data_IF_908677266600
#
_entry.id   IF_908677266600
#
_cell.length_a   1.000
_cell.length_b   1.000
_cell.length_c   1.000
_cell.angle_alpha   90.00
_cell.angle_beta   90.00
_cell.angle_gamma   90.00
#
_symmetry.space_group_name_H-M   'P 1'
#
loop_
_entity.id
_entity.type
_entity.pdbx_description
1 polymer ?
#
# COMPACT_ATOMS: atom_id res chain seq x y z
N UNK A 1 5.67 10.46 -3.19
CA UNK A 1 5.11 9.69 -2.55
C UNK A 1 3.44 10.31 -1.91
N UNK A 2 2.70 9.26 -2.67
CA UNK A 2 1.48 9.81 -2.69
C UNK A 2 0.80 9.03 -1.45
N UNK A 3 0.20 9.08 -0.13
CA UNK A 3 -0.66 8.47 0.94
C UNK A 3 -1.95 8.35 0.86
N UNK A 4 -2.37 7.27 0.39
CA UNK A 4 -3.99 7.28 0.26
C UNK A 4 -4.56 6.48 1.83
N UNK A 5 -5.57 7.09 1.98
CA UNK A 5 -6.54 6.63 3.32
C UNK A 5 -7.25 5.56 3.44
N UNK A 6 -7.37 4.87 3.86
CA UNK A 6 -7.91 3.34 3.91
C UNK A 6 -9.40 4.20 4.44
N UNK A 7 -10.60 4.03 3.67
CA UNK A 7 -12.03 4.09 4.55
C UNK A 7 -12.31 3.59 5.16
N UNK A 8 -12.94 3.20 6.43
CA UNK A 8 -13.86 2.75 6.79
C UNK A 8 -15.08 2.74 6.54
N UNK A 9 -15.81 1.22 6.49
CA UNK A 9 -16.87 1.21 5.92
C UNK A 9 -18.09 1.39 6.79
N UNK A 10 -18.14 2.24 7.56
CA UNK A 10 -19.13 2.58 8.77
C UNK A 10 -19.49 3.93 8.47
N UNK A 11 -20.87 3.70 8.61
CA UNK A 11 -21.94 5.32 8.36
C UNK A 11 -21.92 6.52 9.03
N UNK A 12 -20.74 6.48 10.48
CA UNK A 12 -20.73 7.42 11.43
C UNK A 12 -19.48 7.92 11.26
N UNK A 13 -18.72 7.86 10.37
CA UNK A 13 -17.38 8.42 9.80
C UNK A 13 -17.20 9.21 9.01
N UNK A 14 -18.03 9.84 8.48
CA UNK A 14 -18.55 11.04 7.63
C UNK A 14 -17.72 12.38 7.53
N UNK A 15 -17.72 12.62 9.16
CA UNK A 15 -17.11 13.84 9.77
C UNK A 15 -15.59 14.12 9.55
N UNK A 16 -15.32 12.64 10.16
CA UNK A 16 -14.00 11.89 10.71
C UNK A 16 -13.11 11.72 9.05
N UNK A 17 -13.77 11.47 8.11
CA UNK A 17 -13.64 10.99 7.09
C UNK A 17 -13.05 12.60 6.06
N UNK A 18 -14.21 13.36 6.05
CA UNK A 18 -14.18 15.01 5.53
C UNK A 18 -12.43 15.36 6.15
N UNK A 19 -12.46 15.49 7.29
CA UNK A 19 -10.94 15.66 7.87
C UNK A 19 -9.99 15.38 7.46
N UNK A 20 -9.88 13.97 7.48
CA UNK A 20 -9.10 12.95 6.60
C UNK A 20 -8.46 13.94 5.21
N UNK A 21 -9.46 13.51 4.49
CA UNK A 21 -9.52 13.59 3.20
C UNK A 21 -9.04 15.33 2.30
N UNK A 22 -9.20 15.86 3.35
CA UNK A 22 -8.79 17.36 3.02
C UNK A 22 -7.62 17.39 3.26
N UNK A 23 -6.76 16.56 3.88
CA UNK A 23 -5.43 16.58 4.23
C UNK A 23 -4.71 15.60 2.83
N UNK A 24 -5.21 14.05 3.12
CA UNK A 24 -5.05 13.51 1.71
C UNK A 24 -5.22 13.02 0.17
N UNK A 25 -6.72 14.16 -0.09
CA UNK A 25 -7.57 14.32 -1.01
C UNK A 25 -7.55 13.15 -1.89
N UNK A 26 -7.06 11.53 -0.87
CA UNK A 26 -7.27 10.29 -1.29
C UNK A 26 -7.87 9.45 -0.35
N UNK A 27 -9.01 8.63 -0.87
CA UNK A 27 -9.16 7.64 -0.30
C UNK A 27 -9.65 6.40 -0.80
N UNK A 28 -8.99 4.93 -0.03
CA UNK A 28 -9.37 4.05 -0.61
C UNK A 28 -10.86 3.08 -0.20
N UNK A 29 -11.72 2.51 -1.02
CA UNK A 29 -12.53 2.04 -0.47
C UNK A 29 -12.65 0.46 -1.23
N UNK A 30 -12.80 -0.45 0.19
CA UNK A 30 -13.06 -1.61 -0.55
C UNK A 30 -14.34 -2.33 -0.71
N UNK A 31 -14.28 -2.65 -2.00
CA UNK A 31 -15.97 -2.84 -2.65
C UNK A 31 -16.68 -3.90 -1.96
N UNK A 32 -15.88 -5.65 -1.45
CA UNK A 32 -16.60 -6.28 -1.12
C UNK A 32 -16.07 -6.44 0.23
N UNK A 33 -15.29 -5.47 0.46
CA UNK A 33 -14.90 -5.85 2.28
C UNK A 33 -16.21 -5.43 3.50
N UNK A 34 -17.55 -4.97 2.84
CA UNK A 34 -18.34 -4.92 3.62
C UNK A 34 -19.72 -5.94 3.10
N UNK A 35 -19.22 -6.87 2.57
CA UNK A 35 -20.56 -7.96 2.44
C UNK A 35 -20.09 -9.08 3.14
N UNK A 36 -20.59 -9.92 3.44
CA UNK A 36 -20.70 -11.23 4.52
C UNK A 36 -21.42 -11.89 3.37
N UNK A 37 -21.35 -13.22 3.37
CA UNK A 37 -21.70 -14.50 2.91
C UNK A 37 -22.71 -14.77 2.89
N UNK A 38 -23.55 -14.23 4.38
CA UNK A 38 -24.56 -14.58 4.94
C UNK A 38 -25.43 -13.72 3.22
N UNK A 39 -24.99 -12.47 2.79
CA UNK A 39 -25.83 -11.67 2.24
C UNK A 39 -26.00 -12.01 0.80
N UNK A 40 -24.94 -13.01 0.37
CA UNK A 40 -25.10 -13.50 -1.15
C UNK A 40 -26.25 -14.63 -1.09
N UNK A 41 -25.82 -15.02 -0.15
CA UNK A 41 -26.85 -16.52 -0.27
C UNK A 41 -27.87 -16.37 -1.16
N UNK A 42 -28.74 -15.53 -1.13
CA UNK A 42 -30.27 -15.36 -1.75
C UNK A 42 -30.31 -14.26 -2.56
N UNK A 43 -29.22 -13.27 -2.89
CA UNK A 43 -29.57 -12.29 -3.80
C UNK A 43 -28.62 -12.75 -5.58
N UNK A 44 -29.42 -11.81 -5.92
CA UNK A 44 -29.41 -11.94 -7.94
C UNK A 44 -28.13 -10.92 -8.02
N UNK A 45 -27.42 -11.06 -9.17
CA UNK A 45 -25.83 -10.00 -9.51
C UNK A 45 -26.27 -8.52 -9.75
N UNK A 46 -27.49 -8.60 -9.64
CA UNK A 46 -28.17 -7.26 -9.97
C UNK A 46 -28.61 -6.54 -8.24
N UNK A 47 -28.63 -7.46 -7.25
CA UNK A 47 -28.82 -7.59 -6.51
C UNK A 47 -27.56 -7.20 -5.32
N UNK A 48 -26.08 -7.63 -5.60
CA UNK A 48 -25.26 -7.83 -5.55
C UNK A 48 -24.67 -6.59 -5.75
N UNK A 49 -24.62 -6.30 -7.14
CA UNK A 49 -24.34 -4.92 -7.68
C UNK A 49 -25.09 -3.96 -7.01
N UNK A 50 -25.94 -3.59 -6.87
CA UNK A 50 -26.69 -2.81 -6.06
C UNK A 50 -26.68 -2.21 -4.69
N UNK A 51 -26.35 -3.71 -3.95
CA UNK A 51 -25.59 -4.01 -2.67
C UNK A 51 -24.68 -2.56 -2.71
N UNK A 52 -23.35 -3.12 -3.43
CA UNK A 52 -21.84 -2.97 -3.92
C UNK A 52 -22.27 -1.22 -4.42
N UNK A 53 -22.78 -1.16 -5.26
CA UNK A 53 -23.09 0.95 -5.52
C UNK A 53 -23.50 1.50 -3.96
N UNK A 54 -24.51 1.04 -3.03
CA UNK A 54 -25.06 1.26 -2.17
C UNK A 54 -24.26 1.59 -1.06
N UNK A 55 -23.38 0.39 -1.29
CA UNK A 55 -21.64 0.53 -0.21
C UNK A 55 -20.98 1.43 0.02
N UNK A 56 -20.75 1.86 -1.74
CA UNK A 56 -19.62 2.62 -2.31
C UNK A 56 -19.88 4.45 -2.24
N UNK A 57 -21.20 4.33 -2.16
CA UNK A 57 -21.98 5.74 -2.31
C UNK A 57 -22.39 5.79 -0.27
N UNK A 58 -22.19 5.33 0.15
CA UNK A 58 -22.02 5.37 1.98
C UNK A 58 -20.72 5.86 1.94
N UNK A 59 -19.96 6.15 1.38
CA UNK A 59 -18.42 6.39 1.82
C UNK A 59 -18.31 7.96 0.77
N UNK A 60 -18.16 8.76 1.79
CA UNK A 60 -18.32 10.37 1.08
C UNK A 60 -17.20 10.46 0.43
N UNK A 61 -17.16 10.93 -0.60
CA UNK A 61 -16.29 10.88 -1.35
C UNK A 61 -15.69 12.37 -0.74
N UNK A 62 -14.48 12.46 -1.05
CA UNK A 62 -13.57 14.04 -0.51
C UNK A 62 -14.05 15.08 -1.62
N UNK A 63 -14.34 16.17 -1.76
CA UNK A 63 -14.63 17.33 -1.94
C UNK A 63 -13.35 17.34 -2.79
N UNK A 64 -13.12 17.09 -4.05
CA UNK A 64 -12.49 17.26 -5.07
C UNK A 64 -10.94 16.36 -4.98
N UNK A 65 -11.32 15.52 -4.16
CA UNK A 65 -10.62 14.38 -3.88
C UNK A 65 -10.41 12.75 -4.54
N UNK A 66 -9.81 11.69 -4.79
CA UNK A 66 -9.70 10.97 -5.90
C UNK A 66 -10.19 9.59 -5.30
N UNK A 67 -10.96 8.73 -5.40
CA UNK A 67 -11.40 7.61 -4.80
C UNK A 67 -10.18 6.36 -5.61
N UNK A 68 -9.88 5.56 -4.93
CA UNK A 68 -9.38 4.11 -5.32
C UNK A 68 -10.24 3.15 -4.76
N UNK A 69 -10.30 1.64 -5.34
CA UNK A 69 -11.55 0.95 -4.91
C UNK A 69 -10.74 -0.30 -5.27
N UNK A 70 -10.24 -0.99 -4.33
CA UNK A 70 -9.93 -2.18 -4.12
C UNK A 70 -10.70 -3.52 -3.89
N UNK A 71 -10.33 -4.38 -4.15
CA UNK A 71 -11.07 -5.76 -4.26
C UNK A 71 -11.88 -6.23 -2.77
N UNK A 72 -11.17 -5.99 -1.78
CA UNK A 72 -11.04 -6.39 -0.55
C UNK A 72 -10.62 -8.12 -0.45
N UNK A 73 -9.40 -8.30 -0.90
CA UNK A 73 -8.77 -9.69 -0.81
C UNK A 73 -8.31 -9.75 0.67
N UNK A 74 -8.56 -9.47 1.44
CA UNK A 74 -8.62 -9.19 2.94
C UNK A 74 -9.73 -10.06 3.94
N UNK A 75 -10.97 -10.02 2.83
CA UNK A 75 -12.46 -10.61 3.35
C UNK A 75 -12.46 -12.35 2.74
N UNK A 76 -11.39 -12.03 1.48
CA UNK A 76 -10.91 -13.76 1.30
C UNK A 76 -9.99 -14.42 1.93
N UNK A 77 -9.14 -13.78 2.92
CA UNK A 77 -8.02 -14.33 4.10
C UNK A 77 -8.99 -14.98 4.70
N UNK A 78 -9.83 -13.89 5.36
CA UNK A 78 -10.53 -14.55 6.64
C UNK A 78 -11.81 -15.36 6.23
N UNK A 79 -12.06 -15.60 4.97
CA UNK A 79 -13.03 -16.76 4.97
C UNK A 79 -14.60 -16.01 4.69
N UNK A 80 -14.50 -14.80 4.78
CA UNK A 80 -15.89 -14.10 4.87
C UNK A 80 -16.83 -14.51 3.58
N UNK A 81 -16.00 -14.46 2.60
CA UNK A 81 -16.35 -15.30 1.14
C UNK A 81 -15.80 -16.45 0.81
N UNK A 82 -17.15 -17.01 0.44
CA UNK A 82 -16.62 -18.20 0.31
C UNK A 82 -16.60 -18.85 -1.57
N UNK A 83 -16.11 -19.88 -1.80
CA UNK A 83 -15.73 -20.07 -3.31
C UNK A 83 -16.55 -20.33 -4.58
N UNK A 84 -17.59 -20.74 -3.57
CA UNK A 84 -19.27 -20.80 -4.04
C UNK A 84 -19.57 -19.10 -4.84
N UNK A 85 -19.29 -17.96 -3.75
CA UNK A 85 -19.84 -16.55 -4.28
C UNK A 85 -18.67 -16.08 -5.38
N UNK A 86 -17.72 -16.74 -6.18
CA UNK A 86 -16.48 -16.18 -6.39
C UNK A 86 -16.97 -15.97 -7.88
N UNK A 87 -17.70 -17.15 -8.32
CA UNK A 87 -18.13 -16.32 -10.62
C UNK A 87 -19.36 -15.48 -9.95
N UNK A 88 -19.98 -14.66 -9.24
CA UNK A 88 -20.85 -13.96 -9.08
C UNK A 88 -20.38 -12.69 -8.80
N UNK A 89 -19.30 -12.55 -7.69
CA UNK A 89 -18.46 -11.56 -8.03
C UNK A 89 -17.87 -11.52 -9.11
N UNK A 90 -17.13 -11.67 -9.58
CA UNK A 90 -16.53 -11.78 -10.66
C UNK A 90 -17.28 -10.97 -12.08
N UNK A 91 -18.52 -11.65 -11.85
CA UNK A 91 -19.89 -10.89 -12.75
C UNK A 91 -19.90 -9.77 -12.54
N UNK A 92 -20.43 -9.39 -10.96
CA UNK A 92 -20.84 -8.27 -10.35
C UNK A 92 -19.73 -6.99 -10.37
N UNK A 93 -18.22 -7.52 -10.43
CA UNK A 93 -17.03 -6.96 -10.70
C UNK A 93 -16.66 -5.85 -12.29
N UNK A 94 -17.20 -6.67 -13.25
CA UNK A 94 -16.96 -6.72 -14.54
C UNK A 94 -17.98 -5.97 -14.90
N UNK A 95 -19.05 -6.14 -14.10
CA UNK A 95 -20.84 -4.77 -14.61
C UNK A 95 -20.92 -3.55 -13.16
N UNK A 96 -20.22 -3.75 -12.39
CA UNK A 96 -19.60 -2.35 -11.65
C UNK A 96 -18.85 -1.74 -12.12
N UNK A 97 -17.53 -2.14 -12.73
CA UNK A 97 -16.51 -1.18 -13.28
C UNK A 97 -16.87 -0.71 -14.72
N UNK A 98 -17.48 -1.34 -15.51
CA UNK A 98 -18.05 -0.99 -17.02
C UNK A 98 -18.98 0.18 -16.51
N UNK A 99 -19.65 0.04 -15.45
CA UNK A 99 -20.86 1.23 -15.08
C UNK A 99 -20.62 2.58 -14.33
N UNK A 100 -19.71 2.32 -13.48
CA UNK A 100 -19.23 3.05 -12.26
C UNK A 100 -17.84 3.65 -12.77
N UNK A 101 -17.02 2.88 -14.00
CA UNK A 101 -15.66 3.03 -13.99
C UNK A 101 -15.06 5.40 -13.85
N UNK A 102 -16.12 5.67 -13.98
CA UNK A 102 -15.55 7.27 -13.75
C UNK A 102 -15.41 7.69 -12.61
N UNK A 103 -16.38 7.38 -11.59
CA UNK A 103 -16.22 7.35 -10.33
C UNK A 103 -14.90 7.46 -9.60
N UNK A 104 -14.39 6.72 -10.34
CA UNK A 104 -12.67 5.84 -9.76
C UNK A 104 -11.88 6.88 -10.26
N UNK A 105 -10.68 7.17 -10.04
CA UNK A 105 -9.03 7.24 -9.77
C UNK A 105 -8.70 6.17 -10.50
N UNK A 106 -8.24 4.93 -9.80
CA UNK A 106 -7.87 4.06 -9.45
C UNK A 106 -8.73 2.87 -9.29
N UNK A 107 -8.52 1.70 -10.29
CA UNK A 107 -9.44 0.70 -9.78
C UNK A 107 -8.69 -0.71 -9.54
N UNK A 108 -8.49 -1.30 -8.21
CA UNK A 108 -7.59 -2.37 -8.56
C UNK A 108 -8.55 -3.99 -9.04
N UNK A 109 -6.98 -4.68 -9.29
CA UNK A 109 -8.04 -5.92 -9.90
C UNK A 109 -8.72 -7.28 -8.79
N UNK A 110 -9.64 -7.52 -8.96
CA UNK A 110 -10.29 -8.53 -7.96
C UNK A 110 -9.48 -9.60 -8.04
N UNK A 111 -8.53 -9.68 -7.17
CA UNK A 111 -7.34 -10.47 -6.72
C UNK A 111 -8.04 -11.36 -5.74
N UNK A 112 -7.91 -12.56 -5.81
CA UNK A 112 -8.19 -13.52 -4.68
C UNK A 112 -6.76 -13.98 -4.02
N UNK A 113 -5.95 -13.67 -2.94
CA UNK A 113 -5.12 -14.41 -2.26
C UNK A 113 -5.02 -15.49 -1.67
N UNK A 114 -4.07 -16.61 -2.06
CA UNK A 114 -3.64 -17.58 -1.38
C UNK A 114 -3.47 -17.40 0.13
N UNK A 115 -4.49 -18.53 0.85
CA UNK A 115 -3.93 -18.72 2.33
C UNK A 115 -4.39 -20.26 2.51
N UNK A 116 -3.32 -20.80 3.54
CA UNK A 116 -3.75 -21.86 3.91
C UNK A 116 -4.89 -22.25 4.55
N UNK A 117 -5.03 -20.62 5.51
CA UNK A 117 -5.96 -21.14 6.22
C UNK A 117 -7.51 -21.02 5.61
N UNK A 118 -7.65 -20.40 4.39
CA UNK A 118 -8.71 -19.87 3.71
C UNK A 118 -9.08 -21.54 3.35
N UNK A 119 -10.23 -21.97 3.92
CA UNK A 119 -11.41 -23.03 4.36
C UNK A 119 -12.16 -23.30 2.91
N UNK A 120 -12.07 -22.41 2.26
CA UNK A 120 -13.12 -22.78 0.84
C UNK A 120 -12.16 -22.94 -0.56
N UNK A 121 -10.96 -22.87 -0.97
CA UNK A 121 -10.52 -23.91 -1.65
C UNK A 121 -9.52 -24.75 -1.79
N UNK A 122 -10.35 -25.94 -2.27
CA UNK A 122 -9.77 -27.02 -2.20
C UNK A 122 -8.30 -27.48 -2.92
N UNK A 123 -7.65 -26.68 -3.26
CA UNK A 123 -6.46 -26.37 -3.68
C UNK A 123 -6.07 -25.37 -4.46
N UNK A 124 -4.23 -25.25 -4.92
CA UNK A 124 -3.90 -23.85 -4.91
C UNK A 124 -4.58 -23.67 -6.38
N UNK A 125 -4.78 -24.85 -7.39
CA UNK A 125 -5.30 -24.72 -8.92
C UNK A 125 -6.82 -24.04 -8.85
N UNK A 126 -7.59 -24.27 -8.04
CA UNK A 126 -8.92 -23.29 -7.94
C UNK A 126 -8.97 -22.06 -8.13
N UNK A 127 -7.71 -21.73 -7.24
CA UNK A 127 -7.61 -19.85 -6.69
C UNK A 127 -6.95 -19.55 -7.62
N UNK A 128 -5.80 -20.12 -8.54
CA UNK A 128 -5.32 -20.04 -10.31
C UNK A 128 -6.44 -19.62 -10.88
N UNK A 129 -7.56 -20.99 -11.52
CA UNK A 129 -8.71 -20.95 -11.93
C UNK A 129 -9.85 -19.50 -11.76
N UNK A 130 -9.60 -19.34 -10.79
CA UNK A 130 -10.47 -18.01 -9.84
C UNK A 130 -10.17 -16.86 -10.22
N UNK A 131 -8.78 -16.68 -10.36
CA UNK A 131 -7.63 -15.44 -10.33
C UNK A 131 -7.89 -14.96 -11.75
N UNK A 132 -7.28 -16.23 -12.59
CA UNK A 132 -7.19 -16.41 -14.37
C UNK A 132 -9.05 -15.82 -15.21
N UNK A 133 -9.43 -16.07 -14.64
CA UNK A 133 -11.64 -15.71 -14.50
C UNK A 133 -11.39 -14.23 -14.89
N UNK A 134 -11.26 -14.23 -13.19
CA UNK A 134 -11.08 -12.53 -12.97
C UNK A 134 -10.25 -11.60 -13.56
N UNK A 135 -9.36 -12.02 -13.69
CA UNK A 135 -8.15 -11.45 -15.13
C UNK A 135 -9.07 -11.30 -16.16
N UNK A 136 -9.67 -12.44 -17.39
CA UNK A 136 -9.77 -12.83 -18.23
C UNK A 136 -11.25 -11.51 -18.33
N UNK A 137 -12.27 -11.75 -17.40
CA UNK A 137 -13.21 -11.00 -17.96
C UNK A 137 -13.01 -9.48 -17.60
N UNK A 138 -12.04 -8.83 -16.54
CA UNK A 138 -11.22 -7.41 -16.73
C UNK A 138 -10.72 -7.10 -18.29
N UNK A 139 -9.88 -7.99 -18.55
CA UNK A 139 -9.27 -7.85 -19.80
C UNK A 139 -10.00 -7.55 -21.30
N UNK A 140 -11.39 -7.95 -21.41
CA UNK A 140 -12.56 -7.98 -21.91
C UNK A 140 -12.91 -6.50 -21.91
N UNK A 141 -13.35 -5.96 -21.00
CA UNK A 141 -13.99 -4.88 -20.74
C UNK A 141 -12.84 -3.48 -20.96
N UNK A 142 -11.42 -3.94 -20.00
CA UNK A 142 -10.46 -2.91 -20.71
C UNK A 142 -9.80 -3.02 -22.03
N UNK A 143 -9.86 -3.68 -22.58
CA UNK A 143 -9.81 -3.83 -23.98
C UNK A 143 -10.56 -2.91 -24.90
N UNK A 144 -12.02 -3.15 -24.74
CA UNK A 144 -12.79 -1.73 -25.56
C UNK A 144 -12.94 -0.36 -24.70
N UNK A 145 -12.15 -0.21 -23.64
CA UNK A 145 -12.44 1.16 -22.89
C UNK A 145 -11.18 1.61 -22.60
N UNK A 146 -10.40 2.13 -23.41
CA UNK A 146 -9.21 3.11 -22.74
C UNK A 146 -9.02 3.70 -21.42
N UNK A 147 -9.82 4.12 -21.06
CA UNK A 147 -10.36 5.19 -19.76
C UNK A 147 -10.17 4.26 -18.39
N UNK A 148 -11.01 3.23 -18.78
CA UNK A 148 -10.56 2.23 -17.63
C UNK A 148 -9.50 1.40 -17.74
N UNK A 149 -8.74 1.31 -19.29
CA UNK A 149 -7.74 0.42 -19.04
C UNK A 149 -6.36 1.75 -18.15
N UNK A 150 -6.66 2.72 -18.46
CA UNK A 150 -5.20 3.97 -17.45
C UNK A 150 -5.86 4.07 -15.95
N UNK A 151 -7.06 2.99 -15.91
CA UNK A 151 -7.21 3.65 -14.10
C UNK A 151 -6.73 2.39 -13.59
N UNK A 152 -6.68 0.88 -14.41
CA UNK A 152 -6.98 -0.59 -13.86
C UNK A 152 -5.38 -0.73 -13.10
N UNK A 153 -5.65 -1.44 -12.24
CA UNK A 153 -4.40 -1.82 -11.37
C UNK A 153 -4.05 -3.40 -11.45
N UNK A 154 -3.13 -4.44 -11.94
CA UNK A 154 -3.44 -5.50 -11.54
C UNK A 154 -2.34 -5.38 -10.09
N UNK A 155 -3.37 -6.36 -8.99
CA UNK A 155 -2.77 -6.83 -8.12
C UNK A 155 -1.76 -7.88 -8.02
N UNK A 156 -0.49 -7.41 -7.74
CA UNK A 156 0.96 -8.66 -7.42
C UNK A 156 1.06 -9.37 -6.19
N UNK A 157 0.58 -10.40 -5.63
CA UNK A 157 0.42 -11.18 -4.26
C UNK A 157 2.19 -11.73 -4.08
N UNK A 158 2.42 -11.43 -3.19
CA UNK A 158 4.11 -12.69 -2.64
C UNK A 158 3.88 -12.48 -1.54
N UNK A 159 3.74 -13.97 -1.33
CA UNK A 159 4.30 -14.56 0.42
C UNK A 159 4.96 -15.38 0.18
N UNK A 160 5.06 -16.62 -0.83
CA UNK A 160 5.44 -17.50 -1.10
C UNK A 160 6.22 -17.86 -2.94
N UNK A 161 6.51 -18.95 -3.14
CA UNK A 161 7.45 -19.11 -4.05
C UNK A 161 6.09 -19.39 -5.12
N UNK A 162 5.66 -20.41 -4.70
CA UNK A 162 3.84 -20.68 -5.38
C UNK A 162 3.44 -19.87 -5.82
N UNK A 163 2.74 -18.55 -4.89
CA UNK A 163 2.04 -17.63 -5.39
C UNK A 163 2.85 -16.66 -5.96
N UNK A 164 4.13 -16.25 -5.92
CA UNK A 164 4.83 -15.23 -6.93
C UNK A 164 5.08 -16.10 -8.24
N UNK A 165 4.81 -17.52 -8.54
CA UNK A 165 4.93 -18.32 -9.67
C UNK A 165 3.43 -18.83 -9.99
N UNK A 166 2.63 -18.32 -9.51
CA UNK A 166 1.58 -18.00 -9.74
C UNK A 166 0.36 -16.92 -10.49
N UNK A 167 1.27 -15.58 -9.66
CA UNK A 167 0.92 -14.11 -10.63
C UNK A 167 1.81 -14.25 -11.46
N UNK A 168 2.81 -14.52 -11.53
CA UNK A 168 4.11 -14.21 -12.93
C UNK A 168 3.44 -15.02 -13.78
N UNK A 169 2.96 -16.37 -13.68
CA UNK A 169 2.36 -17.19 -15.11
C UNK A 169 0.89 -16.66 -15.25
N UNK A 170 0.18 -15.97 -14.17
CA UNK A 170 -1.02 -15.32 -15.12
C UNK A 170 -0.55 -14.02 -16.07
N UNK A 171 0.20 -13.30 -15.29
CA UNK A 171 0.89 -11.93 -15.91
C UNK A 171 1.31 -12.31 -17.82
N UNK A 172 1.61 -13.51 -17.78
CA UNK A 172 2.32 -13.89 -19.17
C UNK A 172 1.32 -14.85 -19.72
N UNK A 173 0.67 -15.32 -19.18
CA UNK A 173 -0.42 -16.78 -20.09
C UNK A 173 -1.14 -15.74 -20.45
N UNK A 174 -1.58 -14.47 -20.05
CA UNK A 174 -2.77 -13.83 -20.33
C UNK A 174 -2.54 -12.68 -21.30
N UNK A 175 -0.75 -12.17 -20.98
CA UNK A 175 -0.47 -11.10 -21.75
C UNK A 175 -0.43 -10.21 -21.25
N UNK A 176 -0.59 -9.81 -20.18
CA UNK A 176 -1.44 -8.44 -19.46
C UNK A 176 -0.15 -7.45 -19.82
N UNK A 177 0.81 -7.49 -20.03
CA UNK A 177 1.51 -6.60 -20.59
C UNK A 177 1.39 -6.10 -21.73
N UNK A 178 0.12 -6.05 -22.30
CA UNK A 178 -0.60 -5.57 -22.92
C UNK A 178 -1.66 -4.53 -22.97
N UNK A 179 -2.34 -5.09 -21.90
CA UNK A 179 -3.45 -4.52 -21.22
C UNK A 179 -3.49 -3.70 -19.93
N UNK A 180 -2.63 -4.31 -19.14
CA UNK A 180 -2.15 -3.43 -17.95
C UNK A 180 -0.99 -2.61 -17.72
N UNK A 181 -1.64 -0.98 -17.54
CA UNK A 181 -0.68 -0.21 -16.88
C UNK A 181 0.27 -0.38 -15.76
N UNK A 182 -0.55 -0.33 -14.79
CA UNK A 182 -0.70 0.48 -13.41
C UNK A 182 -0.79 -1.10 -12.74
N UNK A 183 0.53 -0.98 -11.67
CA UNK A 183 0.51 -1.85 -10.61
C UNK A 183 0.50 -1.84 -9.35
N UNK A 184 0.15 -2.94 -8.46
CA UNK A 184 0.09 -2.72 -7.05
C UNK A 184 0.67 -3.90 -6.13
N UNK A 185 1.21 -4.06 -5.11
CA UNK A 185 1.99 -4.96 -4.36
C UNK A 185 1.21 -5.01 -3.50
N UNK A 186 0.25 -6.49 -3.30
CA UNK A 186 -0.44 -7.19 -2.05
C UNK A 186 0.22 -8.07 -1.03
N UNK A 187 -0.24 -8.32 -0.02
CA UNK A 187 0.03 -9.18 0.87
C UNK A 187 1.23 -9.42 1.96
N UNK A 188 1.94 -8.08 1.79
CA UNK A 188 3.14 -7.69 2.18
C UNK A 188 2.94 -7.63 4.30
N UNK A 189 1.93 -6.94 4.51
CA UNK A 189 1.44 -6.93 5.72
C UNK A 189 1.88 -7.51 6.61
N UNK A 190 1.44 -8.98 6.64
CA UNK A 190 1.32 -10.10 7.62
C UNK A 190 2.86 -10.69 7.54
N UNK A 191 3.74 -10.23 6.68
CA UNK A 191 5.36 -11.23 6.26
C UNK A 191 5.76 -11.14 7.34
N UNK A 192 6.02 -9.78 7.74
CA UNK A 192 7.28 -9.24 8.17
C UNK A 192 6.80 -9.92 10.53
N UNK A 193 5.34 -9.92 10.50
CA UNK A 193 5.79 -10.41 11.96
C UNK A 193 5.54 -12.21 11.55
N UNK A 194 5.52 -12.89 10.51
CA UNK A 194 5.48 -14.64 10.46
C UNK A 194 6.95 -14.98 10.60
N UNK A 195 8.14 -13.81 10.13
CA UNK A 195 9.38 -14.23 9.43
C UNK A 195 10.41 -13.65 10.36
N UNK A 196 9.44 -12.72 11.24
CA UNK A 196 10.74 -11.84 11.63
C UNK A 196 12.22 -11.35 10.92
N UNK A 197 11.74 -10.75 9.41
CA UNK A 197 12.45 -10.17 8.98
C UNK A 197 12.45 -9.17 9.18
N UNK A 198 14.12 -8.16 8.59
CA UNK A 198 13.54 -6.90 8.98
C UNK A 198 13.72 -6.19 8.30
N UNK A 199 14.27 -6.73 6.82
CA UNK A 199 14.02 -5.89 5.44
C UNK A 199 12.78 -5.40 4.88
N UNK A 200 12.90 -4.75 4.17
CA UNK A 200 11.63 -4.40 3.48
C UNK A 200 11.36 -5.25 2.23
N UNK A 201 10.36 -6.08 2.13
CA UNK A 201 10.37 -7.28 1.23
C UNK A 201 9.75 -6.41 -0.19
N UNK A 202 9.35 -5.29 -0.24
CA UNK A 202 8.91 -4.66 -1.63
C UNK A 202 9.90 -4.60 -2.50
N UNK A 203 11.64 -4.24 -2.02
CA UNK A 203 12.03 -3.73 -3.05
C UNK A 203 12.69 -5.23 -4.44
N UNK A 204 12.43 -6.10 -4.24
CA UNK A 204 12.31 -7.34 -5.12
C UNK A 204 10.99 -7.11 -5.99
N UNK A 205 9.77 -7.53 -5.28
CA UNK A 205 9.00 -7.01 -6.34
C UNK A 205 8.34 -5.91 -6.77
N UNK A 206 8.66 -4.54 -6.52
CA UNK A 206 9.07 -3.27 -7.10
C UNK A 206 10.01 -3.18 -8.64
N UNK A 207 11.19 -4.31 -8.64
CA UNK A 207 12.04 -3.98 -9.45
C UNK A 207 11.44 -5.36 -10.52
N UNK A 208 11.13 -5.85 -10.23
CA UNK A 208 9.92 -7.25 -10.81
C UNK A 208 9.08 -6.88 -11.64
N UNK A 209 8.15 -5.54 -10.99
CA UNK A 209 7.13 -5.18 -11.58
C UNK A 209 7.68 -3.80 -12.75
N UNK A 210 9.26 -3.22 -11.93
CA UNK A 210 9.60 -2.38 -13.17
C UNK A 210 10.28 -2.72 -14.67
N UNK A 211 10.41 -4.15 -14.51
CA UNK A 211 11.11 -4.99 -15.79
C UNK A 211 9.47 -5.43 -16.71
N UNK A 212 8.24 -5.72 -15.47
CA UNK A 212 7.72 -5.90 -16.20
C UNK A 212 6.93 -4.90 -16.88
N UNK A 213 6.74 -3.82 -16.58
CA UNK A 213 6.21 -2.57 -17.17
C UNK A 213 7.38 -1.98 -18.51
N UNK A 214 9.17 -2.37 -18.10
CA UNK A 214 9.72 -2.24 -19.44
C UNK A 214 9.85 -2.82 -20.19
N UNK A 215 8.86 -4.14 -20.08
CA UNK A 215 8.36 -5.01 -21.39
C UNK A 215 6.58 -5.12 -21.81
N UNK A 216 6.19 -4.35 -21.03
CA UNK A 216 4.77 -3.79 -21.54
C UNK A 216 4.81 -3.06 -23.34
N UNK A 217 3.40 -2.93 -23.60
CA UNK A 217 3.10 -1.76 -24.68
C UNK A 217 2.87 -0.89 -24.19
N UNK A 218 3.07 -0.35 -22.57
CA UNK A 218 3.13 1.38 -21.95
C UNK A 218 4.51 1.92 -21.55
N UNK A 219 5.48 1.40 -21.93
CA UNK A 219 6.54 2.38 -21.90
C UNK A 219 6.68 3.08 -22.43
N UNK A 220 6.93 4.63 -21.92
CA UNK A 220 6.46 6.03 -22.37
C UNK A 220 5.17 6.75 -22.01
N UNK A 221 4.34 6.09 -20.84
CA UNK A 221 3.40 6.28 -19.95
C UNK A 221 4.15 6.13 -18.95
N UNK A 222 3.07 7.51 -18.04
CA UNK A 222 3.41 6.86 -16.12
C UNK A 222 3.58 5.78 -15.76
N UNK A 223 4.77 5.61 -15.25
CA UNK A 223 4.82 4.43 -14.45
C UNK A 223 4.08 4.02 -12.90
N UNK A 224 2.47 3.59 -12.90
CA UNK A 224 2.34 3.75 -11.30
C UNK A 224 2.62 2.15 -10.20
N UNK A 225 2.55 2.86 -9.29
CA UNK A 225 2.76 1.07 -8.45
C UNK A 225 2.58 1.61 -6.86
N UNK A 226 1.22 1.04 -6.77
CA UNK A 226 0.51 1.04 -5.58
C UNK A 226 1.46 -0.25 -4.75
N UNK A 227 1.02 0.43 -3.04
CA UNK A 227 1.35 -0.54 -2.48
C UNK A 227 0.43 -0.92 -1.39
N UNK A 228 -0.32 -1.84 -1.38
CA UNK A 228 -1.15 -2.09 -0.32
C UNK A 228 -0.35 -2.71 1.21
N UNK A 229 -1.17 -1.46 1.75
CA UNK A 229 -1.44 -2.15 3.17
C UNK A 229 0.41 -1.68 4.15
N UNK A 230 1.11 -0.80 3.68
CA UNK A 230 2.10 -0.01 4.30
C UNK A 230 1.76 1.20 5.51
N UNK A 231 2.60 0.40 6.91
CA UNK A 231 2.33 1.45 7.69
C UNK A 231 3.80 1.70 8.97
N UNK A 232 4.72 0.78 8.20
CA UNK A 232 6.22 0.89 9.35
C UNK A 232 6.87 2.27 8.68
N UNK A 233 7.81 3.22 9.47
CA UNK A 233 8.67 3.98 8.47
C UNK A 233 9.55 3.53 7.92
N UNK A 234 10.48 2.42 8.07
CA UNK A 234 11.31 1.46 7.66
C UNK A 234 10.70 1.47 5.89
N UNK A 235 9.79 1.09 6.00
CA UNK A 235 9.19 0.76 4.69
C UNK A 235 8.77 2.04 3.84
N UNK A 236 7.98 2.69 4.48
CA UNK A 236 7.71 4.01 4.13
C UNK A 236 9.23 5.23 3.60
N UNK A 237 10.00 4.95 4.27
CA UNK A 237 11.50 5.71 3.63
C UNK A 237 12.00 4.96 2.47
N UNK A 238 11.66 3.79 2.49
CA UNK A 238 12.06 2.82 1.05
C UNK A 238 11.06 2.93 -0.29
N UNK A 239 10.09 3.13 0.67
CA UNK A 239 8.95 2.97 -0.67
C UNK A 239 9.77 4.41 -1.25
N UNK A 240 9.51 6.07 -0.92
CA UNK A 240 9.97 7.34 -1.07
C UNK A 240 11.27 6.77 -1.67
N UNK A 241 12.37 6.53 -1.32
CA UNK A 241 13.62 5.75 -1.83
C UNK A 241 13.58 5.52 -3.25
N UNK A 242 12.69 4.31 -3.04
CA UNK A 242 12.89 3.49 -4.69
C UNK A 242 11.77 4.20 -5.84
N UNK A 243 10.56 5.32 -5.16
CA UNK A 243 10.54 6.54 -6.51
C UNK A 243 11.33 7.22 -6.57
N UNK A 244 12.39 7.51 -5.61
CA UNK A 244 13.32 8.55 -6.55
C UNK A 244 14.45 7.91 -7.25
N UNK A 245 14.93 6.81 -6.57
CA UNK A 245 15.32 5.98 -7.91
C UNK A 245 14.41 5.58 -9.42
N UNK A 246 13.42 4.85 -9.05
CA UNK A 246 13.01 4.40 -10.60
C UNK A 246 12.48 5.88 -11.40
N UNK A 247 12.28 7.23 -10.55
CA UNK A 247 12.49 8.37 -11.51
C UNK A 247 13.63 8.72 -12.33
N UNK A 248 14.94 8.17 -11.61
CA UNK A 248 16.11 8.51 -12.62
C UNK A 248 16.64 7.76 -13.00
N UNK A 249 15.71 6.22 -12.94
CA UNK A 249 15.86 5.08 -14.23
C UNK A 249 15.14 5.35 -15.45
N UNK A 250 13.71 5.98 -15.14
CA UNK A 250 13.25 6.29 -16.45
C UNK A 250 13.17 8.29 -17.13
N UNK A 251 14.17 8.71 -16.46
CA UNK A 251 13.85 9.82 -16.45
C UNK A 251 13.48 10.49 -18.11
N UNK A 252 14.04 10.01 -18.99
CA UNK A 252 14.16 10.19 -20.59
C UNK A 252 12.95 9.12 -21.11
N UNK A 253 12.40 8.69 -20.30
CA UNK A 253 11.36 7.70 -20.54
C UNK A 253 9.65 7.65 -20.30
N UNK A 254 9.71 8.08 -18.76
CA UNK A 254 8.53 7.92 -18.07
C UNK A 254 8.69 8.70 -17.04
N UNK A 255 7.39 9.30 -16.32
CA UNK A 255 7.29 9.88 -15.29
C UNK A 255 7.18 8.47 -14.32
N UNK A 256 7.30 8.62 -12.81
CA UNK A 256 6.72 7.76 -11.99
C UNK A 256 6.29 8.27 -10.55
N UNK A 257 4.91 7.29 -10.72
CA UNK A 257 4.26 8.04 -9.26
C UNK A 257 4.00 6.36 -8.42
N UNK A 258 4.71 6.94 -7.22
CA UNK A 258 4.21 5.47 -6.28
C UNK A 258 3.56 6.20 -5.01
N UNK A 259 2.21 4.95 -4.65
CA UNK A 259 1.34 5.53 -3.40
C UNK A 259 1.41 4.37 -2.99
N UNK A 260 0.84 4.67 -1.65
CA UNK A 260 0.50 4.02 -0.28
C UNK A 260 -0.61 4.19 0.43
N UNK A 261 -1.26 2.76 0.92
CA UNK A 261 -2.42 2.91 1.60
C UNK A 261 -1.98 2.12 2.90
N UNK A 262 -2.83 2.48 3.99
CA UNK A 262 -2.98 2.08 5.57
C UNK A 262 -3.75 2.94 5.92
N UNK A 263 -4.68 1.68 6.81
CA UNK A 263 -5.61 1.83 7.99
C UNK A 263 -4.98 1.90 9.46
N UNK A 264 -3.59 2.33 9.53
CA UNK A 264 -2.83 1.90 10.88
C UNK A 264 -3.43 3.13 11.33
N UNK A 265 -3.50 4.68 11.04
CA UNK A 265 -3.24 6.02 11.58
C UNK A 265 -4.77 5.69 12.42
N UNK A 266 -5.84 5.34 11.79
CA UNK A 266 -7.41 5.37 12.53
C UNK A 266 -7.18 3.98 13.06
N UNK A 267 -6.86 2.74 12.73
CA UNK A 267 -6.59 1.74 14.01
C UNK A 267 -5.90 1.86 15.30
N UNK A 268 -4.61 2.78 15.34
CA UNK A 268 -3.89 2.89 16.12
C UNK A 268 -5.18 4.13 17.32
N UNK A 269 -5.44 5.21 16.86
CA UNK A 269 -6.74 6.12 17.58
C UNK A 269 -7.56 5.17 17.87
N UNK A 270 -8.30 4.29 17.27
CA UNK A 270 -9.33 3.60 17.67
C UNK A 270 -8.88 2.54 18.97
N UNK A 271 -7.83 2.02 18.88
CA UNK A 271 -7.02 1.31 19.87
C UNK A 271 -6.53 2.19 21.01
N UNK A 272 -6.89 3.56 20.59
CA UNK A 272 -5.68 4.37 21.72
C UNK A 272 -4.19 3.84 21.79
N UNK A 273 -4.02 3.86 20.81
CA UNK A 273 -2.20 3.62 20.64
C UNK A 273 -1.52 4.96 21.21
N UNK A 274 -1.28 4.82 22.12
CA UNK A 274 0.09 5.88 22.24
C UNK A 274 1.54 5.62 21.37
N UNK A 275 1.00 7.09 20.02
CA UNK A 275 2.50 6.76 19.08
C UNK A 275 2.96 8.38 18.63
N UNK A 276 4.10 8.06 18.11
CA UNK A 276 5.16 9.20 17.92
C UNK A 276 4.42 9.76 17.30
N UNK A 277 4.23 11.83 17.28
CA UNK A 277 3.47 12.42 16.68
C UNK A 277 4.32 13.40 15.77
N UNK A 278 4.23 13.62 14.27
CA UNK A 278 5.69 14.44 13.90
C UNK A 278 4.86 15.77 13.07
N UNK A 279 5.71 16.63 13.01
CA UNK A 279 5.40 17.94 12.79
C UNK A 279 6.54 18.58 11.34
N UNK A 280 6.50 18.47 10.02
CA UNK A 280 7.83 19.11 9.60
C UNK A 280 7.39 20.63 9.36
N UNK A 281 8.40 21.56 9.80
CA UNK A 281 8.81 22.97 10.27
C UNK A 281 10.10 23.29 9.48
N UNK A 282 10.15 24.00 8.78
CA UNK A 282 10.94 24.54 8.10
C UNK A 282 12.59 23.84 7.92
N UNK A 283 12.22 22.20 7.31
CA UNK A 283 12.94 21.37 7.24
C UNK A 283 13.35 20.52 8.66
N UNK A 284 12.94 20.87 9.86
CA UNK A 284 13.05 20.05 10.85
C UNK A 284 11.54 19.15 11.21
N UNK A 285 11.93 18.03 11.86
CA UNK A 285 10.90 17.19 12.15
C UNK A 285 11.12 17.47 13.80
N UNK A 286 9.80 18.09 14.23
CA UNK A 286 9.04 18.06 15.33
C UNK A 286 8.90 16.52 15.52
N UNK A 287 9.21 16.40 17.00
CA UNK A 287 8.81 15.45 17.70
C UNK A 287 8.10 14.89 18.96
N UNK A 288 6.93 14.61 18.86
CA UNK A 288 6.34 14.46 20.35
C UNK A 288 5.88 13.05 20.61
N UNK A 289 5.70 12.94 21.38
CA UNK A 289 6.03 11.42 22.46
C UNK A 289 4.38 10.68 21.98
N UNK A 290 3.61 11.91 22.37
CA UNK A 290 2.60 11.25 21.66
C UNK A 290 1.26 12.55 20.94
N UNK A 291 -0.01 11.78 20.51
CA UNK A 291 -0.55 13.39 20.18
C UNK A 291 -1.21 14.76 21.37
N UNK A 292 -1.22 14.17 22.37
CA UNK A 292 -1.10 14.70 23.74
C UNK A 292 -0.09 15.47 23.56
N UNK A 293 0.91 15.87 23.43
CA UNK A 293 2.21 16.38 23.49
C UNK A 293 1.94 17.58 22.39
N UNK A 294 1.16 18.01 21.61
CA UNK A 294 1.09 18.87 20.12
C UNK A 294 0.73 19.78 20.83
N UNK A 295 1.15 21.06 20.11
CA UNK A 295 0.43 22.49 20.22
C UNK A 295 -0.58 22.72 20.15
N UNK A 296 -1.49 23.64 20.83
CA UNK A 296 -2.85 23.79 20.44
C UNK A 296 -2.82 24.82 18.94
N UNK A 297 -1.95 25.17 18.30
CA UNK A 297 -2.08 25.77 17.29
C UNK A 297 -1.87 24.57 15.93
N UNK A 298 -1.22 23.37 16.56
CA UNK A 298 -1.39 22.16 15.47
C UNK A 298 -2.85 21.84 15.58
N UNK A 299 -3.40 21.44 16.75
CA UNK A 299 -4.94 21.05 16.83
C UNK A 299 -5.60 21.73 16.20
N UNK A 300 -5.69 23.40 16.14
CA UNK A 300 -6.30 23.84 15.09
C UNK A 300 -6.21 23.83 13.81
N UNK A 301 -5.03 23.68 13.40
CA UNK A 301 -4.89 23.16 11.98
C UNK A 301 -5.10 22.25 11.75
N UNK A 302 -5.23 21.57 12.26
CA UNK A 302 -6.13 19.86 11.66
C UNK A 302 -7.08 19.39 12.18
N UNK A 303 -7.97 20.11 13.24
CA UNK A 303 -9.55 20.27 13.22
C UNK A 303 -9.79 20.60 11.98
N UNK A 304 -11.23 20.42 12.00
CA UNK A 304 -12.11 20.91 11.35
C UNK A 304 -13.43 21.71 11.78
N UNK A 305 -13.55 22.00 12.64
CA UNK A 305 -14.40 22.88 13.37
C UNK A 305 -14.05 22.98 14.67
N UNK A 306 -14.66 24.20 15.26
CA UNK A 306 -14.69 24.38 16.52
C UNK A 306 -14.45 23.47 18.01
N UNK A 307 -16.15 22.59 17.14
CA UNK A 307 -16.14 21.87 18.27
C UNK A 307 -14.91 20.88 18.14
N UNK A 308 -14.27 20.54 16.84
CA UNK A 308 -14.18 19.10 16.89
C UNK A 308 -12.30 19.78 17.62
N UNK A 309 -12.27 20.63 17.65
CA UNK A 309 -11.39 21.31 19.03
C UNK A 309 -11.87 20.95 19.81
N UNK A 310 -12.57 21.27 20.54
CA UNK A 310 -13.48 21.42 21.72
C UNK A 310 -13.09 19.26 21.94
N UNK A 311 -13.58 18.66 21.23
CA UNK A 311 -13.38 17.32 21.55
C UNK A 311 -11.83 16.94 22.11
N UNK A 312 -11.03 17.30 20.94
CA UNK A 312 -9.92 16.62 20.70
C UNK A 312 -9.14 17.49 22.55
N UNK A 313 -9.82 18.49 22.75
CA UNK A 313 -9.13 19.30 24.19
C UNK A 313 -9.28 18.13 25.24
N UNK A 314 -10.54 18.35 25.56
CA UNK A 314 -11.04 17.48 25.80
C UNK A 314 -10.62 15.97 26.30
N UNK A 315 -10.19 14.85 25.60
CA UNK A 315 -9.98 14.00 24.71
C UNK A 315 -8.30 13.71 25.50
N UNK A 316 -7.74 14.99 25.27
CA UNK A 316 -6.22 15.16 25.60
C UNK A 316 -5.77 15.37 26.99
N UNK A 317 -7.20 15.74 27.76
CA UNK A 317 -7.18 16.16 29.39
C UNK A 317 -7.59 14.87 29.67
N UNK A 318 -8.79 14.73 29.12
CA UNK A 318 -8.95 13.10 29.89
C UNK A 318 -7.89 12.00 30.20
N UNK A 319 -6.81 12.16 28.78
CA UNK A 319 -5.91 11.11 29.37
C UNK A 319 -4.79 11.54 29.91
N UNK A 320 -4.43 13.01 30.14
CA UNK A 320 -3.45 13.20 31.14
C UNK A 320 -3.88 13.12 32.38
N UNK A 321 -5.49 13.23 32.49
CA UNK A 321 -5.85 12.45 33.98
C UNK A 321 -5.97 11.19 33.93
N UNK A 322 -5.74 10.29 33.36
CA UNK A 322 -5.20 9.04 33.44
C UNK A 322 -7.25 8.40 32.91
N UNK A 323 -8.23 9.03 32.37
CA UNK A 323 -9.41 8.52 32.57
C UNK A 323 -9.07 7.76 31.10
N UNK A 324 -9.92 6.81 30.55
CA UNK A 324 -10.14 6.29 28.95
C UNK A 324 -11.14 7.20 28.93
N UNK A 325 -10.70 7.24 27.20
CA UNK A 325 -10.93 8.55 25.80
C UNK A 325 -12.34 7.84 26.20
N UNK A 326 -13.21 8.86 25.53
CA UNK A 326 -14.57 8.61 25.34
C UNK A 326 -14.29 8.27 23.08
N UNK A 327 -13.69 9.42 22.96
CA UNK A 327 -13.92 9.60 21.74
C UNK A 327 -12.12 9.54 21.05
N UNK A 328 -11.56 8.33 20.91
CA UNK A 328 -10.65 8.21 20.65
C UNK A 328 -10.16 8.16 19.35
N UNK A 329 -11.28 8.01 18.44
CA UNK A 329 -11.29 7.60 17.10
C UNK A 329 -11.06 9.28 16.71
N UNK A 330 -11.38 10.08 17.19
CA UNK A 330 -10.83 11.87 16.87
C UNK A 330 -9.46 12.06 16.76
N UNK A 331 -8.91 11.16 16.83
CA UNK A 331 -7.51 11.43 17.30
C UNK A 331 -6.68 11.11 16.17
N UNK A 332 -7.55 10.21 14.98
CA UNK A 332 -7.36 9.79 13.25
C UNK A 332 -6.73 10.73 12.46
N UNK A 333 -7.46 11.77 12.75
CA UNK A 333 -6.78 13.23 11.44
C UNK A 333 -5.73 13.70 11.66
N UNK A 334 -4.79 13.74 13.16
CA UNK A 334 -3.86 13.86 13.47
C UNK A 334 -2.99 12.49 13.39
N UNK A 335 -3.02 11.80 13.48
CA UNK A 335 -2.09 10.52 12.96
C UNK A 335 -1.87 10.68 11.72
N UNK A 336 -2.84 10.92 10.74
CA UNK A 336 -2.91 10.66 9.57
C UNK A 336 -1.95 12.09 9.08
N UNK A 337 -2.07 12.98 9.45
CA UNK A 337 -1.41 14.07 9.30
C UNK A 337 0.03 14.41 9.49
N UNK A 338 0.30 13.81 11.09
CA UNK A 338 1.48 13.19 11.17
C UNK A 338 2.53 12.16 10.16
N UNK A 339 1.33 11.24 9.88
CA UNK A 339 2.45 10.60 8.85
C UNK A 339 2.67 11.12 7.24
N UNK A 340 1.66 11.83 6.69
CA UNK A 340 2.15 12.99 5.68
C UNK A 340 3.60 13.85 6.16
N UNK A 341 3.62 14.31 7.32
CA UNK A 341 4.82 15.13 7.61
C UNK A 341 6.06 14.23 7.46
N UNK A 342 6.09 12.96 8.21
CA UNK A 342 7.08 12.21 8.49
C UNK A 342 7.59 11.24 6.53
N UNK A 343 6.58 11.71 5.48
CA UNK A 343 6.30 11.19 4.46
C UNK A 343 7.21 12.23 3.72
N UNK A 344 7.26 14.10 3.91
CA UNK A 344 7.84 14.43 3.04
C UNK A 344 9.34 14.88 4.14
N UNK A 345 9.38 14.30 4.93
CA UNK A 345 10.66 14.39 5.77
C UNK A 345 11.53 12.84 5.21
N UNK A 346 11.09 12.26 4.92
CA UNK A 346 11.62 10.64 4.15
C UNK A 346 12.00 11.50 2.82
N UNK A 347 11.16 11.95 1.98
CA UNK A 347 11.65 12.61 0.85
C UNK A 347 12.64 14.04 0.81
N UNK A 348 12.81 14.43 1.60
CA UNK A 348 13.58 15.37 2.06
C UNK A 348 14.59 15.16 2.10
N UNK A 349 14.82 14.46 3.24
CA UNK A 349 16.38 13.46 3.77
C UNK A 349 17.20 12.69 2.13
N UNK A 350 16.34 12.03 1.43
CA UNK A 350 16.45 11.38 0.48
C UNK A 350 17.51 11.97 -0.83
N UNK A 351 16.88 13.37 -0.75
CA UNK A 351 17.44 14.67 -1.44
C UNK A 351 18.66 15.02 -0.98
N UNK A 352 18.55 15.61 0.54
CA UNK A 352 19.63 16.03 1.17
C UNK A 352 20.83 15.63 1.44
N UNK A 353 21.21 13.74 1.31
CA UNK A 353 22.07 12.66 1.57
C UNK A 353 22.26 12.54 -0.18
N UNK A 354 21.63 12.97 -1.44
CA UNK A 354 21.91 12.32 -2.37
C UNK A 354 21.63 10.40 -2.46
N UNK A 355 20.62 10.31 -1.40
CA UNK A 355 20.84 8.44 -1.65
C UNK A 355 20.48 7.76 -2.85
N UNK A 356 20.26 8.35 -3.60
CA UNK A 356 20.36 7.64 -4.92
C UNK A 356 21.24 8.20 -5.73
N UNK A 357 22.26 9.03 -5.95
CA UNK A 357 23.79 8.92 -6.61
C UNK A 357 24.49 8.29 -5.80
N UNK A 358 24.60 7.95 -4.40
CA UNK A 358 25.11 7.04 -3.41
C UNK A 358 25.06 5.67 -3.62
N UNK A 359 23.72 5.39 -4.31
CA UNK A 359 23.72 3.86 -4.19
C UNK A 359 24.03 3.34 -5.87
N UNK A 360 23.53 4.60 -7.27
CA UNK A 360 24.39 4.55 -8.44
C UNK A 360 25.69 4.64 -8.46
N UNK A 361 27.03 5.14 -7.49
CA UNK A 361 28.10 5.22 -7.43
C UNK A 361 28.48 4.38 -6.59
N UNK A 362 28.16 3.32 -5.55
CA UNK A 362 28.49 2.32 -4.65
C UNK A 362 29.10 1.22 -5.86
N UNK A 363 30.43 0.63 -5.76
CA UNK A 363 30.85 -0.47 -6.52
C UNK A 363 30.41 -1.59 -5.64
N UNK A 364 30.28 -1.61 -4.40
CA UNK A 364 30.26 -2.82 -3.67
C UNK A 364 29.05 -2.50 -2.46
N UNK A 365 28.38 -3.86 -2.15
CA UNK A 365 27.29 -3.71 -1.18
C UNK A 365 27.74 -3.02 0.49
N UNK A 366 29.22 -3.63 0.20
CA UNK A 366 29.97 -2.68 1.61
C UNK A 366 30.09 -1.26 1.57
N UNK A 367 30.46 -1.15 0.72
CA UNK A 367 30.66 0.58 0.48
C UNK A 367 29.38 1.18 0.57
N UNK A 368 28.75 0.44 0.04
CA UNK A 368 26.83 1.62 0.20
C UNK A 368 26.68 1.17 1.55
N UNK A 369 26.56 0.64 2.27
CA UNK A 369 26.30 0.16 3.51
C UNK A 369 27.28 0.70 4.29
N UNK A 370 28.47 1.15 4.58
CA UNK A 370 29.18 1.87 5.00
C UNK A 370 28.27 3.51 5.20
N UNK A 371 28.06 4.15 3.80
CA UNK A 371 27.60 5.70 3.76
C UNK A 371 26.47 5.83 4.12
N UNK A 372 25.61 4.80 3.73
CA UNK A 372 24.61 4.72 4.43
C UNK A 372 24.37 4.88 6.33
N UNK A 373 25.40 4.06 7.01
CA UNK A 373 25.44 3.71 8.19
C UNK A 373 25.65 5.18 8.58
N UNK A 374 26.84 5.91 7.84
CA UNK A 374 27.23 7.17 8.76
C UNK A 374 26.01 8.27 8.71
N UNK A 375 25.07 8.27 7.47
CA UNK A 375 23.89 8.82 7.30
C UNK A 375 22.62 8.48 8.24
N UNK A 376 22.61 7.29 8.78
CA UNK A 376 21.72 7.07 9.75
C UNK A 376 22.22 7.06 11.16
N UNK A 377 23.39 7.29 11.52
CA UNK A 377 24.26 7.44 12.54
C UNK A 377 23.86 8.90 13.04
N UNK A 378 24.17 9.98 12.10
CA UNK A 378 23.76 11.06 12.40
C UNK A 378 22.00 11.22 12.56
N UNK A 379 21.45 10.63 11.71
CA UNK A 379 20.10 10.82 11.61
C UNK A 379 19.35 10.06 12.97
N UNK A 380 19.91 9.39 13.53
CA UNK A 380 19.82 8.56 14.93
C UNK A 380 19.85 9.48 16.19
N UNK A 381 20.84 10.00 15.89
CA UNK A 381 21.33 11.39 17.12
C UNK A 381 20.55 12.68 16.98
N UNK A 382 19.65 13.35 16.02
CA UNK A 382 19.03 13.53 15.59
C UNK A 382 17.32 13.94 16.24
N UNK A 383 16.92 12.21 15.65
CA UNK A 383 15.73 12.03 15.41
C UNK A 383 15.73 10.44 15.78
N UNK A 384 15.93 10.02 17.29
CA UNK A 384 16.16 8.87 17.89
C UNK A 384 14.72 7.74 18.30
N UNK A 385 13.41 8.49 18.17
CA UNK A 385 12.11 8.07 18.05
C UNK A 385 12.04 7.56 16.41
N UNK A 386 12.52 7.95 15.18
CA UNK A 386 12.18 7.41 14.22
C UNK A 386 13.05 6.66 13.63
N UNK A 387 14.41 7.21 14.11
CA UNK A 387 15.35 6.02 13.38
C UNK A 387 16.16 5.17 14.70
N UNK A 388 15.88 4.28 15.24
CA UNK A 388 15.83 3.34 16.10
C UNK A 388 16.88 2.70 15.58
N UNK A 389 17.55 1.73 16.62
CA UNK A 389 18.60 0.85 16.09
C UNK A 389 17.90 -0.71 15.18
N UNK A 390 16.70 -0.60 15.59
CA UNK A 390 16.03 -1.28 14.73
C UNK A 390 15.63 -0.86 13.37
N UNK A 391 15.28 -0.09 13.47
CA UNK A 391 14.77 0.74 11.77
C UNK A 391 16.02 1.10 11.06
N UNK A 392 17.22 1.48 11.34
CA UNK A 392 18.40 1.89 10.95
C UNK A 392 19.05 0.24 9.90
N UNK A 393 18.84 -0.98 11.12
CA UNK A 393 19.18 -2.02 10.43
C UNK A 393 18.60 -2.81 9.33
N UNK A 394 17.02 -2.46 9.48
CA UNK A 394 16.20 -2.80 8.49
C UNK A 394 16.49 -2.29 7.19
N UNK A 395 17.13 -0.33 7.41
CA UNK A 395 17.16 0.14 6.39
C UNK A 395 18.59 -0.29 5.63
N UNK A 396 19.37 -0.22 6.18
CA UNK A 396 20.87 -0.99 5.84
C UNK A 396 20.35 -2.48 5.38
N UNK A 397 19.99 -2.88 5.82
CA UNK A 397 19.76 -4.64 5.33
C UNK A 397 19.05 -4.55 3.66
N UNK A 398 17.83 -3.42 3.70
CA UNK A 398 17.12 -3.04 2.30
C UNK A 398 18.03 -2.61 1.55
N UNK A 399 18.95 -1.36 1.68
CA UNK A 399 19.81 -0.67 0.79
C UNK A 399 20.45 -1.99 -0.28
N UNK A 400 21.25 -3.13 1.02
CA UNK A 400 22.05 -3.93 0.88
C UNK A 400 21.32 -4.59 -0.61
N UNK A 401 20.13 -5.32 -0.22
CA UNK A 401 19.69 -5.85 -1.29
C UNK A 401 18.86 -4.65 -2.39
N UNK A 402 18.67 -3.88 -2.44
CA UNK A 402 18.45 -2.82 -3.43
C UNK A 402 19.33 -2.72 -4.27
N UNK A 403 20.80 -2.49 -3.94
CA UNK A 403 22.20 -2.33 -4.86
C UNK A 403 22.33 -3.42 -5.39
N UNK A 404 21.72 -4.69 -5.26
CA UNK A 404 22.35 -5.90 -6.14
C UNK A 404 21.17 -6.00 -6.99
N UNK A 405 19.75 -5.56 -7.09
CA UNK A 405 18.59 -5.10 -7.75
C UNK A 405 19.14 -3.70 -8.85
N UNK A 406 19.88 -3.17 -8.40
CA UNK A 406 20.23 -1.70 -8.84
C UNK A 406 21.32 -2.71 -9.81
N UNK A 407 22.43 -3.70 -9.53
CA UNK A 407 23.47 -4.11 -10.53
C UNK A 407 22.74 -4.52 -11.55
N UNK A 408 22.08 -5.40 -11.35
CA UNK A 408 21.20 -6.34 -12.25
C UNK A 408 20.46 -5.33 -13.41
N UNK A 409 19.96 -4.10 -13.29
CA UNK A 409 19.36 -3.36 -13.65
C UNK A 409 20.02 -2.52 -14.54
N UNK A 410 21.24 -2.00 -14.35
CA UNK A 410 22.05 -1.26 -14.76
C UNK A 410 22.59 -2.02 -15.73
N UNK A 411 23.39 -3.30 -15.36
CA UNK A 411 23.80 -4.38 -16.27
C UNK A 411 23.40 -5.27 -17.22
N UNK A 412 21.99 -5.10 -17.68
CA UNK A 412 21.08 -5.44 -19.24
C UNK A 412 20.30 -6.20 -18.73
N UNK A 413 19.28 -6.08 -17.28
CA UNK A 413 18.57 -6.69 -16.83
C UNK A 413 18.25 -8.23 -17.25
N UNK A 414 19.39 -8.90 -17.07
CA UNK A 414 19.26 -10.55 -17.18
C UNK A 414 18.61 -11.34 -16.71
N UNK A 415 17.25 -12.04 -17.38
CA UNK A 415 16.30 -12.57 -16.54
C UNK A 415 16.49 -13.99 -15.49
N UNK A 416 17.77 -14.86 -15.67
CA UNK A 416 18.07 -15.42 -15.43
C UNK A 416 18.62 -15.32 -13.39
N UNK A 417 19.71 -13.88 -13.64
CA UNK A 417 20.00 -12.90 -12.50
C UNK A 417 18.94 -12.88 -11.75
N UNK A 418 17.29 -12.16 -12.57
CA UNK A 418 16.26 -11.49 -11.42
C UNK A 418 15.51 -12.81 -11.34
N UNK A 419 15.62 -14.15 -11.60
CA UNK A 419 14.77 -14.84 -11.15
C UNK A 419 15.63 -15.38 -9.76
N UNK A 420 17.17 -15.60 -9.89
CA UNK A 420 18.12 -16.31 -9.10
C UNK A 420 17.98 -14.94 -7.60
N UNK A 421 18.00 -14.07 -7.62
CA UNK A 421 17.64 -12.79 -7.29
C UNK A 421 16.22 -12.93 -6.34
N UNK A 422 15.39 -13.24 -7.28
CA UNK A 422 13.64 -13.58 -6.88
C UNK A 422 13.74 -14.50 -5.92
N UNK A 423 14.26 -15.81 -6.03
CA UNK A 423 14.60 -16.79 -5.64
C UNK A 423 15.09 -16.70 -3.86
N UNK A 424 15.94 -15.93 -4.02
CA UNK A 424 17.05 -15.54 -2.64
C UNK A 424 15.89 -15.13 -1.85
N UNK A 425 15.42 -14.06 -2.42
CA UNK A 425 14.20 -12.74 -1.55
C UNK A 425 13.23 -14.22 -0.96
N UNK A 426 12.53 -14.95 -1.65
CA UNK A 426 11.40 -16.18 -1.57
C UNK A 426 12.00 -16.88 -0.07
N UNK A 427 13.09 -17.46 -0.72
CA UNK A 427 13.80 -18.61 0.22
C UNK A 427 13.99 -17.73 1.95
N UNK A 428 14.88 -16.30 1.57
CA UNK A 428 14.79 -15.68 2.71
C UNK A 428 13.65 -15.32 3.48
N UNK A 429 12.52 -15.18 3.05
CA UNK A 429 11.32 -14.74 3.13
C UNK A 429 10.52 -16.21 3.86
N UNK A 430 11.04 -17.17 3.12
CA UNK A 430 9.99 -18.42 3.05
C UNK A 430 9.75 -18.71 4.25
N UNK A 431 8.62 -19.38 4.80
CA UNK A 431 8.51 -20.18 5.39
C UNK A 431 8.99 -21.88 5.28
N UNK A 432 10.28 -21.61 6.09
CA UNK A 432 10.27 -23.04 5.98
C UNK A 432 9.54 -24.45 6.53
N UNK A 433 9.11 -24.65 5.53
CA UNK A 433 8.27 -25.86 5.95
C UNK A 433 6.86 -25.65 6.06
N UNK A 434 6.00 -24.67 5.33
CA UNK A 434 4.57 -25.18 5.12
C UNK A 434 4.68 -26.02 3.30
N UNK A 435 4.82 -27.12 4.19
CA UNK A 435 4.44 -27.98 3.18
C UNK A 435 3.13 -28.49 2.26
N UNK A 436 3.56 -28.11 1.24
CA UNK A 436 2.21 -28.46 0.41
C UNK A 436 1.17 -29.44 0.65
#
# INVERSE_FOLDING_TARGET
MNYVYVAGGQQNQGVLDLAITRQTKNALHSLVGGLKQADFGLHTIEQVTADIRQFSKLNTVPVGGKILTDSGGYSFLRGDIGPSLIQMLIDCYAVYFESEYETYEYIFSLDMPYSEKYHGFNNKNDIYSANERSLKSAIGIIELNQVLQAKYYFVWHFKMASQFSMWNNLYKNLDLGRYVRNHAIGGMVGLKRATGIRYSPFTAMSFHVLNSYLNSSFVGKEFRLHFLGIYSPQDRFHVAFLEALFQEYLADISTVAMSYDSINPMQAARMNKKIPFFNLKDGILEVYNSVNEIPISIVHSIATSPEHVQVILEEIDRRNNGFRLQNAGSFGPFNVYSNLELDKFFEMLIKKYDLVSVMKRSTSPTGLISCIGKVLDDLSRDYPQVFTRSVQQSIQQTFERAWRWHNWFVNGRNPQVAEELMLTVINEIGFPNMIC
#
